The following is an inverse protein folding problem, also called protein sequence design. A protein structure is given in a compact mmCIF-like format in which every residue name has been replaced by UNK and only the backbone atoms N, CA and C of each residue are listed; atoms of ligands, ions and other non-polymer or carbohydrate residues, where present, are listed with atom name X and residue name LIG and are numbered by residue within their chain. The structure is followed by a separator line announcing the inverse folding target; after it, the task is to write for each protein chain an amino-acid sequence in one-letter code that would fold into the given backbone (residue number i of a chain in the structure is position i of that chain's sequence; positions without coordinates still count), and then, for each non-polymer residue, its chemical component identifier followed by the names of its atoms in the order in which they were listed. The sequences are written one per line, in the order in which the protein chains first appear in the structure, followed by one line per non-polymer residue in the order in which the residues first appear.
data_IF_548351016243
#
_entry.id   IF_548351016243
#
_cell.length_a   1.000
_cell.length_b   1.000
_cell.length_c   1.000
_cell.angle_alpha   90.00
_cell.angle_beta   90.00
_cell.angle_gamma   90.00
#
_symmetry.space_group_name_H-M   'P 1'
#
loop_
_entity.id
_entity.type
_entity.pdbx_description
1 polymer ?
#
# COMPACT_ATOMS: atom_id res chain seq x y z
N UNK A 1 13.05 9.02 4.69
CA UNK A 1 12.68 8.65 5.41
C UNK A 1 11.58 8.19 5.40
N UNK A 2 11.12 7.15 6.33
CA UNK A 2 9.73 5.71 6.94
C UNK A 2 8.97 5.91 7.08
N UNK A 3 7.83 5.20 6.49
CA UNK A 3 6.83 5.50 7.38
C UNK A 3 5.95 3.80 7.23
N UNK A 4 5.57 3.59 8.52
CA UNK A 4 4.97 1.85 8.29
C UNK A 4 3.53 1.73 8.81
N UNK A 5 2.77 0.84 8.71
CA UNK A 5 1.35 0.59 8.36
C UNK A 5 1.46 -1.11 8.68
N UNK A 6 0.76 -1.45 9.92
CA UNK A 6 0.52 -2.46 10.03
C UNK A 6 -0.57 -3.14 9.89
N UNK A 7 -1.11 -3.81 9.46
CA UNK A 7 -2.35 -4.85 9.09
C UNK A 7 -2.51 -5.95 9.60
N UNK A 8 -3.45 -6.88 8.92
CA UNK A 8 -3.76 -7.60 8.84
C UNK A 8 -4.30 -8.61 7.21
N UNK A 9 -4.14 -9.51 6.62
CA UNK A 9 -4.95 -10.40 5.88
C UNK A 9 -6.51 -10.96 6.09
N UNK A 10 -7.07 -11.04 5.23
CA UNK A 10 -8.57 -11.73 5.22
C UNK A 10 -9.00 -12.59 4.12
N UNK A 11 -9.78 -13.59 4.89
CA UNK A 11 -10.23 -14.71 4.08
C UNK A 11 -10.43 -14.05 2.29
N UNK A 12 -10.60 -12.78 1.69
CA UNK A 12 -11.01 -11.98 0.55
C UNK A 12 -10.10 -11.65 -0.19
N UNK A 13 -8.82 -11.41 0.43
CA UNK A 13 -7.70 -10.97 -0.25
C UNK A 13 -7.30 -12.00 -1.48
N UNK A 14 -7.62 -11.17 -2.80
CA UNK A 14 -7.49 -11.88 -3.80
C UNK A 14 -5.94 -11.55 -4.74
N UNK A 15 -6.03 -10.03 -4.27
CA UNK A 15 -4.62 -9.63 -5.13
C UNK A 15 -4.87 -9.62 -6.48
N UNK A 16 -5.44 -8.69 -7.18
CA UNK A 16 -6.17 -9.27 -8.92
C UNK A 16 -6.20 -7.95 -9.65
N UNK A 17 -6.22 -6.96 -8.59
CA UNK A 17 -6.52 -5.56 -9.72
C UNK A 17 -5.07 -5.04 -10.26
N UNK A 18 -5.32 -4.64 -11.61
CA UNK A 18 -4.34 -4.92 -12.64
C UNK A 18 -3.52 -3.73 -12.59
N UNK A 19 -3.95 -2.48 -11.65
CA UNK A 19 -3.19 -1.22 -11.30
C UNK A 19 -3.14 -0.79 -10.22
N UNK A 20 -3.73 -1.27 -9.33
CA UNK A 20 -3.30 -0.71 -7.75
C UNK A 20 -3.27 -2.10 -6.82
N UNK A 21 -2.55 -1.85 -5.41
CA UNK A 21 -2.93 -2.44 -4.37
C UNK A 21 -3.29 -1.45 -3.15
N UNK A 22 -3.84 -2.11 -2.59
CA UNK A 22 -4.64 -1.15 -1.27
C UNK A 22 -4.25 -1.42 0.04
N UNK A 23 -3.82 -0.64 1.42
CA UNK A 23 -4.35 -1.37 2.66
C UNK A 23 -4.99 -0.51 3.36
N UNK A 24 -6.23 -1.28 4.20
CA UNK A 24 -7.26 -0.20 4.97
C UNK A 24 -7.14 -0.27 6.24
N UNK A 25 -8.19 0.68 6.64
CA UNK A 25 -8.06 0.76 8.02
C UNK A 25 -10.20 0.22 8.63
N UNK A 26 -10.47 -0.21 7.35
CA UNK A 26 -11.58 -1.14 7.82
C UNK A 26 -11.10 -2.43 8.41
N UNK A 27 -12.64 -3.09 9.33
CA UNK A 27 -12.26 -4.00 9.38
C UNK A 27 -12.88 -5.48 8.74
N UNK A 28 -13.17 -4.91 7.56
CA UNK A 28 -14.22 -5.66 6.90
C UNK A 28 -13.37 -5.73 5.07
N UNK A 29 -13.62 -6.65 4.45
CA UNK A 29 -13.51 -6.66 2.67
C UNK A 29 -14.17 -7.81 2.29
N UNK A 30 -14.92 -7.62 1.12
CA UNK A 30 -15.60 -8.33 0.26
C UNK A 30 -14.82 -8.95 -0.49
N UNK A 31 -15.17 -10.04 -1.63
CA UNK A 31 -14.67 -10.25 -2.72
C UNK A 31 -14.68 -9.43 -3.73
N UNK A 32 -15.16 -8.16 -4.25
CA UNK A 32 -14.95 -7.52 -5.02
C UNK A 32 -13.87 -6.33 -4.76
N UNK A 33 -13.24 -6.79 -3.86
CA UNK A 33 -12.21 -5.39 -3.64
C UNK A 33 -10.85 -5.91 -3.47
N UNK A 34 -11.09 -6.40 -4.98
CA UNK A 34 -9.33 -7.25 -5.27
C UNK A 34 -8.64 -6.68 -5.14
N UNK A 35 -8.63 -5.56 -5.19
CA UNK A 35 -6.80 -4.50 -5.03
C UNK A 35 -6.56 -4.48 -3.06
N UNK A 36 -7.15 -4.70 -2.31
CA UNK A 36 -7.30 -4.69 -0.95
C UNK A 36 -6.37 -6.16 -0.63
N UNK A 37 -4.93 -5.56 -0.25
CA UNK A 37 -3.99 -6.88 0.99
C UNK A 37 -3.68 -7.02 1.95
N UNK A 38 -4.66 -5.70 2.72
CA UNK A 38 -4.38 -5.40 3.93
C UNK A 38 -5.67 -4.94 4.44
N UNK A 39 -6.34 -5.54 5.96
CA UNK A 39 -6.85 -4.66 6.95
C UNK A 39 -7.14 -4.16 8.03
N UNK A 40 -8.10 -3.56 8.17
CA UNK A 40 -7.51 -3.47 10.54
C UNK A 40 -6.31 -2.88 10.39
N UNK A 41 -5.59 -1.92 9.20
CA UNK A 41 -4.78 -0.99 9.82
C UNK A 41 -4.40 0.00 10.55
N UNK A 42 -3.53 0.35 11.76
CA UNK A 42 -3.25 0.58 12.86
C UNK A 42 -3.19 2.28 12.54
N UNK A 43 -2.97 2.49 11.06
CA UNK A 43 -2.91 3.83 10.89
C UNK A 43 -3.36 4.51 9.53
N UNK A 44 -3.72 5.62 9.05
CA UNK A 44 -4.18 5.84 7.47
C UNK A 44 -2.67 6.44 7.23
N UNK A 45 -2.96 7.53 5.91
CA UNK A 45 -2.15 8.22 5.79
C UNK A 45 -1.91 9.42 6.36
N UNK A 46 -3.31 9.93 6.29
CA UNK A 46 -3.28 11.12 6.75
C UNK A 46 -2.68 11.24 8.46
N UNK A 47 -2.23 10.08 8.99
CA UNK A 47 -1.13 9.96 10.12
C UNK A 47 0.33 10.43 9.67
N UNK A 48 0.66 10.36 8.58
CA UNK A 48 2.14 10.24 8.38
C UNK A 48 2.90 11.78 8.39
N UNK A 49 3.74 11.41 8.96
CA UNK A 49 4.74 12.58 9.24
C UNK A 49 4.64 14.17 7.94
N UNK A 50 4.36 15.27 8.58
CA UNK A 50 4.40 15.74 7.12
C UNK A 50 5.77 16.04 6.65
N UNK A 51 7.01 15.84 7.21
CA UNK A 51 7.91 15.88 6.38
C UNK A 51 8.42 14.46 5.29
N UNK A 52 8.09 13.18 5.61
CA UNK A 52 7.88 12.18 4.40
C UNK A 52 6.60 12.41 3.76
N UNK A 53 5.31 13.43 3.76
CA UNK A 53 4.82 13.47 2.82
C UNK A 53 5.42 14.88 2.18
N UNK A 54 5.75 15.71 2.43
CA UNK A 54 6.66 16.53 1.93
C UNK A 54 7.72 15.98 0.52
N UNK A 55 8.44 14.65 1.08
CA UNK A 55 9.57 14.16 0.67
C UNK A 55 8.86 13.29 -0.68
N UNK A 56 7.90 12.72 -0.30
CA UNK A 56 6.88 12.03 -1.48
C UNK A 56 6.54 13.15 -2.48
N UNK A 57 6.47 14.46 -2.32
CA UNK A 57 5.68 15.38 -2.76
C UNK A 57 7.29 15.24 -3.85
N UNK A 58 8.03 15.33 -4.13
CA UNK A 58 9.39 15.54 -4.65
C UNK A 58 8.81 15.05 -6.06
N UNK A 59 9.17 15.11 -7.82
CA UNK A 59 8.99 14.10 -9.13
C UNK A 59 9.89 13.25 -9.19
N UNK A 60 11.54 13.67 -8.58
CA UNK A 60 12.60 13.24 -8.71
C UNK A 60 12.85 12.15 -7.53
N UNK A 61 11.56 12.19 -6.36
CA UNK A 61 11.93 11.07 -5.43
C UNK A 61 11.17 9.41 -5.67
N UNK A 62 12.22 8.61 -5.02
CA UNK A 62 11.75 6.95 -5.19
C UNK A 62 11.43 6.33 -3.94
N UNK A 63 10.13 6.52 -4.09
CA UNK A 63 9.25 5.48 -3.18
C UNK A 63 9.40 3.85 -3.16
N UNK A 64 9.78 3.60 -2.02
CA UNK A 64 10.28 1.92 -1.92
C UNK A 64 8.81 1.69 -1.43
N UNK A 65 8.17 0.42 -1.61
CA UNK A 65 7.04 -0.50 -1.14
C UNK A 65 7.55 -1.86 -0.53
N UNK A 66 7.52 -1.97 0.86
CA UNK A 66 8.01 -3.01 1.50
C UNK A 66 6.49 -3.62 2.01
N UNK A 67 6.41 -5.29 1.37
CA UNK A 67 5.17 -5.68 1.80
C UNK A 67 5.31 -7.00 2.90
N UNK A 68 5.21 -7.27 3.95
CA UNK A 68 5.96 -7.89 4.70
C UNK A 68 4.92 -9.07 5.82
N UNK A 69 5.19 -10.75 5.51
CA UNK A 69 3.98 -11.11 6.37
C UNK A 69 5.10 -11.96 7.27
N UNK A 70 4.85 -12.84 8.12
CA UNK A 70 6.05 -14.17 8.57
C UNK A 70 7.16 -14.80 7.77
N UNK A 71 6.33 -14.95 6.76
CA UNK A 71 6.87 -16.16 5.89
C UNK A 71 7.00 -15.42 4.29
N UNK A 72 6.44 -14.61 4.56
CA UNK A 72 6.86 -13.53 3.08
C UNK A 72 7.05 -11.97 2.71
N UNK A 73 7.95 -12.12 1.36
CA UNK A 73 8.18 -10.48 1.70
C UNK A 73 8.18 -10.33 0.02
N UNK A 74 7.66 -8.69 -0.05
CA UNK A 74 7.67 -8.31 -1.78
C UNK A 74 7.81 -6.82 -1.75
N UNK A 75 8.91 -6.25 -2.45
CA UNK A 75 9.36 -5.02 -2.70
C UNK A 75 8.62 -4.68 -3.84
N UNK A 76 7.72 -3.33 -4.18
CA UNK A 76 7.47 -2.40 -5.08
C UNK A 76 7.96 -1.58 -5.33
N UNK A 77 8.77 -0.97 -6.63
CA UNK A 77 9.62 0.48 -6.06
C UNK A 77 8.12 1.43 -7.62
N UNK A 78 8.25 2.89 -7.02
CA UNK A 78 7.15 3.84 -7.46
C UNK A 78 8.42 4.79 -6.78
N UNK A 79 7.29 6.04 -7.38
CA UNK A 79 8.15 7.58 -7.79
C UNK A 79 7.22 8.53 -6.44
N UNK A 80 7.81 9.45 -5.93
CA UNK A 80 6.82 10.72 -5.76
C UNK A 80 5.65 11.60 -6.92
N UNK A 81 4.89 12.23 -6.31
CA UNK A 81 4.41 12.97 -7.25
C UNK A 81 3.94 14.49 -6.76
N UNK A 82 3.62 15.89 -7.32
CA UNK A 82 4.01 16.76 -6.70
C UNK A 82 2.17 16.91 -6.14
N UNK A 83 1.50 16.09 -6.81
CA UNK A 83 0.08 16.31 -6.09
C UNK A 83 -0.15 15.32 -5.03
N UNK A 84 0.83 14.45 -4.38
CA UNK A 84 0.53 13.85 -3.36
C UNK A 84 0.06 13.97 -1.96
N UNK A 85 -1.42 14.05 -1.75
CA UNK A 85 -2.14 15.04 -0.38
C UNK A 85 -1.93 14.05 1.22
N UNK A 86 -2.02 12.49 0.75
CA UNK A 86 -2.08 11.85 2.02
C UNK A 86 -3.24 11.93 3.32
N UNK A 87 -3.91 12.61 2.53
CA UNK A 87 -5.71 13.11 3.08
C UNK A 87 -6.19 12.10 3.81
N UNK A 88 -6.12 10.94 3.13
CA UNK A 88 -6.91 9.73 3.72
C UNK A 88 -6.76 9.34 5.05
N UNK A 89 -7.86 9.49 5.74
CA UNK A 89 -7.86 8.72 7.35
C UNK A 89 -8.32 7.33 7.04
N UNK A 90 -8.43 6.50 6.04
CA UNK A 90 -8.87 5.25 5.49
C UNK A 90 -7.65 4.16 4.72
N UNK A 91 -7.48 5.22 3.76
CA UNK A 91 -7.01 4.02 2.76
C UNK A 91 -5.79 4.77 2.47
N UNK A 92 -4.77 3.68 1.95
CA UNK A 92 -3.11 3.88 1.39
C UNK A 92 -3.62 3.24 0.07
N UNK A 93 -3.11 3.49 -0.75
CA UNK A 93 -3.25 3.11 -1.93
C UNK A 93 -2.34 3.35 -3.43
N UNK A 94 -1.52 2.21 -3.68
CA UNK A 94 -0.08 2.24 -4.49
C UNK A 94 -1.08 2.29 -6.01
N UNK A 95 -0.06 2.76 -7.04
CA UNK A 95 -1.09 3.17 -8.60
C UNK A 95 0.31 2.49 -9.16
N UNK A 96 0.05 1.95 -10.41
CA UNK A 96 0.90 1.86 -11.38
C UNK A 96 1.11 2.84 -12.30
N UNK A 97 -0.44 3.79 -12.25
CA UNK A 97 -0.38 4.66 -12.88
C UNK A 97 0.09 6.08 -12.10
N UNK A 98 0.12 7.17 -12.75
CA UNK A 98 -0.18 8.83 -12.43
C UNK A 98 -1.25 9.48 -11.77
N UNK A 99 -2.44 8.24 -11.60
CA UNK A 99 -3.48 9.21 -11.45
C UNK A 99 -2.94 9.55 -9.89
N UNK A 100 -4.09 10.60 -9.14
CA UNK A 100 -3.66 10.88 -7.79
C UNK A 100 -5.31 11.43 -7.11
N UNK A 101 -5.57 10.73 -5.99
CA UNK A 101 -6.42 11.30 -4.97
C UNK A 101 -5.80 10.86 -3.36
N UNK A 102 -6.99 11.42 -2.78
CA UNK A 102 -6.68 11.53 -1.11
C UNK A 102 -6.00 10.12 -0.47
N UNK A 103 -6.63 9.12 -0.98
CA UNK A 103 -5.56 7.82 -0.99
C UNK A 103 -4.26 7.39 -1.39
N UNK A 104 -3.77 8.01 -2.18
CA UNK A 104 -2.85 7.55 -3.02
C UNK A 104 -1.50 8.06 -2.58
N UNK A 105 -0.60 7.02 -1.95
CA UNK A 105 0.56 6.49 -0.96
C UNK A 105 1.49 7.00 -2.15
N UNK A 106 1.76 6.41 -3.37
CA UNK A 106 2.78 6.55 -4.32
C UNK A 106 1.96 6.22 -5.81
N UNK A 107 2.62 6.38 -6.60
CA UNK A 107 2.11 6.14 -8.27
C UNK A 107 3.37 5.95 -8.99
N UNK A 108 3.10 5.88 -10.63
CA UNK A 108 4.10 4.73 -11.03
C UNK A 108 4.30 3.59 -10.19
N UNK A 109 3.98 2.72 -9.93
CA UNK A 109 5.02 1.24 -9.44
C UNK A 109 4.98 0.42 -10.00
N UNK A 110 5.97 -0.17 -9.77
CA UNK A 110 6.97 -0.79 -11.33
C UNK A 110 6.00 -2.75 -10.58
N UNK A 111 4.77 -2.77 -9.73
CA UNK A 111 3.85 -3.72 -9.46
C UNK A 111 2.14 -3.30 -9.28
N UNK A 112 1.22 -3.41 -9.50
CA UNK A 112 0.01 -3.93 -8.93
C UNK A 112 -0.20 -5.24 -7.99
N UNK A 113 -1.65 -5.22 -7.12
CA UNK A 113 -2.15 -6.47 -6.54
C UNK A 113 -1.61 -7.99 -7.69
N UNK A 114 -2.04 -7.73 -8.77
CA UNK A 114 -1.63 -8.71 -9.70
C UNK A 114 -0.52 -9.36 -9.76
N UNK A 115 0.69 -8.40 -9.25
CA UNK A 115 1.89 -9.27 -9.76
C UNK A 115 2.84 -9.39 -8.28
N UNK A 116 2.11 -8.72 -7.26
CA UNK A 116 2.57 -9.38 -5.84
C UNK A 116 2.76 -11.07 -6.04
N UNK A 117 3.53 -11.49 -5.34
CA UNK A 117 4.11 -13.33 -5.29
C UNK A 117 2.87 -14.14 -4.44
N UNK A 118 2.64 -15.34 -4.75
CA UNK A 118 1.07 -16.03 -4.64
C UNK A 118 1.39 -16.61 -3.54
N UNK A 119 2.49 -16.89 -3.09
CA UNK A 119 2.57 -17.11 -1.64
C UNK A 119 2.30 -15.69 -0.57
N UNK A 120 2.79 -14.81 -1.08
CA UNK A 120 2.74 -13.53 0.16
C UNK A 120 0.61 -13.60 0.34
N UNK A 121 0.28 -13.61 -0.81
CA UNK A 121 -0.86 -13.36 -1.19
C UNK A 121 -2.16 -14.80 -0.64
N UNK A 122 -1.23 -15.79 -0.23
CA UNK A 122 -2.14 -16.93 0.47
C UNK A 122 -2.10 -16.84 1.67
N UNK A 123 -0.63 -16.06 2.40
CA UNK A 123 -0.91 -15.79 3.94
C UNK A 123 -1.59 -15.05 4.62
N UNK A 124 -1.87 -13.88 3.26
CA UNK A 124 -2.51 -12.57 3.47
C UNK A 124 -4.34 -13.33 3.15
N UNK A 125 -4.60 -14.11 2.78
CA UNK A 125 -5.87 -14.61 2.36
C UNK A 125 -6.30 -15.49 3.90
N UNK A 126 -4.98 -16.13 4.19
CA UNK A 126 -5.27 -16.72 5.89
C UNK A 126 -5.10 -16.44 6.84
N UNK A 127 -5.27 -14.44 6.77
CA UNK A 127 -5.05 -13.94 7.62
C UNK A 127 -3.91 -13.36 8.31
N UNK A 128 -2.68 -13.77 8.17
CA UNK A 128 -1.74 -13.33 8.07
C UNK A 128 -1.50 -11.91 8.86
N UNK A 129 -0.45 -11.45 9.75
CA UNK A 129 -0.12 -10.21 10.20
C UNK A 129 0.80 -9.46 8.76
N UNK A 130 0.19 -8.02 8.37
CA UNK A 130 0.84 -7.61 7.33
C UNK A 130 1.53 -6.45 8.28
N UNK A 131 3.15 -6.46 7.40
CA UNK A 131 3.72 -4.91 7.95
C UNK A 131 4.26 -4.35 6.35
N UNK A 132 3.57 -3.04 5.87
CA UNK A 132 3.38 -2.48 5.24
C UNK A 132 5.01 -1.03 4.92
N UNK A 133 5.97 -1.31 4.89
CA UNK A 133 6.97 -0.33 5.04
C UNK A 133 7.15 0.43 3.30
N UNK A 134 6.85 1.85 3.99
CA UNK A 134 7.15 2.98 2.71
C UNK A 134 8.54 3.81 2.83
N UNK A 135 9.09 4.03 2.11
CA UNK A 135 10.77 4.81 2.61
C UNK A 135 10.73 5.41 1.50
N UNK A 136 11.08 6.74 1.46
CA UNK A 136 11.08 7.65 0.29
C UNK A 136 12.96 8.14 0.54
N UNK A 137 13.07 8.03 -0.39
CA UNK A 137 14.78 8.69 -1.05
C UNK A 137 14.85 10.07 -2.15
#
# INVERSE_FOLDING_TARGET
MREVIRARGHEHVAATHESTFEVTTDDWLTPAGDCIVGIEADRAPADFDDGFVAACRDPGATVTLTLETADARAEVRARGHPDLTFESDRSAVVRTSTYVDDRTVAVGADAAATDLHRDLVAALADGAALTLSLTVE
#
